data_IF_601784818442
#
_entry.id   IF_601784818442
#
_cell.length_a   1.000
_cell.length_b   1.000
_cell.length_c   1.000
_cell.angle_alpha   90.00
_cell.angle_beta   90.00
_cell.angle_gamma   90.00
#
_symmetry.space_group_name_H-M   'P 1'
#
loop_
_entity.id
_entity.type
_entity.pdbx_description
1 polymer ?
#
# COMPACT_ATOMS: atom_id res chain seq x y z
N UNK A 1 20.17 5.67 3.10
CA UNK A 1 18.43 5.47 4.13
C UNK A 1 18.00 5.10 2.86
N UNK A 2 17.13 4.01 2.80
CA UNK A 2 16.36 3.58 1.85
C UNK A 2 14.83 4.89 1.61
N UNK A 3 14.46 5.24 0.83
CA UNK A 3 13.18 6.33 0.65
C UNK A 3 11.69 5.06 1.32
N UNK A 4 10.98 5.88 2.09
CA UNK A 4 10.03 5.20 2.03
C UNK A 4 9.54 4.90 3.88
N UNK A 5 8.51 4.37 4.63
CA UNK A 5 8.47 4.11 5.66
C UNK A 5 6.96 3.16 5.42
N UNK A 6 7.00 2.48 6.44
CA UNK A 6 5.70 1.57 7.08
C UNK A 6 4.26 2.36 7.65
N UNK A 7 3.67 1.66 6.62
CA UNK A 7 2.02 2.64 7.37
C UNK A 7 0.91 1.84 7.57
N UNK A 8 -0.09 1.81 8.23
CA UNK A 8 -1.07 1.04 7.84
C UNK A 8 -2.05 1.09 6.65
N UNK A 9 -2.44 0.04 5.94
CA UNK A 9 -3.15 0.06 4.82
C UNK A 9 -4.69 -0.69 4.99
N UNK A 10 -5.93 -0.17 4.71
CA UNK A 10 -7.11 -0.49 4.60
C UNK A 10 -7.35 -0.57 3.39
N UNK A 11 -8.60 -1.57 2.84
CA UNK A 11 -9.02 -1.92 1.42
C UNK A 11 -10.79 -0.81 1.26
N UNK A 12 -10.92 -0.13 2.40
CA UNK A 12 -11.92 1.14 2.44
C UNK A 12 -11.32 2.20 2.72
N UNK A 13 -11.68 3.11 2.33
CA UNK A 13 -11.25 4.77 2.83
C UNK A 13 -11.55 5.12 4.51
N UNK A 14 -11.67 3.97 5.24
CA UNK A 14 -12.36 3.91 6.65
C UNK A 14 -11.57 3.12 7.90
N UNK A 15 -11.56 3.48 8.52
CA UNK A 15 -10.18 2.75 10.13
C UNK A 15 -11.12 1.61 10.31
N UNK A 16 -12.55 1.15 10.47
CA UNK A 16 -13.59 0.32 10.97
C UNK A 16 -13.01 -1.00 10.85
N UNK A 17 -12.35 -1.30 9.80
CA UNK A 17 -11.74 -2.41 9.58
C UNK A 17 -10.75 -2.60 9.96
N UNK A 18 -9.96 -3.71 9.53
CA UNK A 18 -9.03 -4.41 10.00
C UNK A 18 -8.14 -3.80 8.78
N UNK A 19 -6.67 -2.82 9.08
CA UNK A 19 -5.64 -2.50 8.75
C UNK A 19 -4.43 -3.42 8.45
N UNK A 20 -3.86 -3.81 7.41
CA UNK A 20 -2.17 -4.05 7.57
C UNK A 20 -1.22 -3.46 7.37
N UNK A 21 -0.28 -3.31 8.22
CA UNK A 21 0.71 -2.67 7.78
C UNK A 21 1.73 -3.21 6.88
N UNK A 22 2.47 -2.27 6.30
CA UNK A 22 3.10 -2.69 4.60
C UNK A 22 3.39 -1.00 4.52
N UNK A 23 4.85 -1.79 3.02
CA UNK A 23 6.04 -0.89 2.90
C UNK A 23 6.01 -0.63 1.67
N UNK A 24 6.31 0.31 1.07
CA UNK A 24 6.42 0.39 -0.62
C UNK A 24 7.86 0.42 -0.72
N UNK A 25 8.43 -0.38 -2.07
CA UNK A 25 9.55 -0.27 -2.18
C UNK A 25 10.09 0.48 -3.09
N UNK A 26 10.51 2.04 -2.36
CA UNK A 26 10.76 2.82 -3.66
C UNK A 26 12.50 2.94 -4.20
N UNK A 27 12.89 1.94 -4.15
CA UNK A 27 14.13 1.71 -4.41
C UNK A 27 15.20 3.40 -3.66
N UNK A 28 15.54 3.72 -5.01
CA UNK A 28 16.24 5.03 -5.05
C UNK A 28 15.43 6.66 -4.72
N UNK A 29 14.62 6.55 -4.96
CA UNK A 29 14.09 7.89 -5.26
C UNK A 29 12.53 7.45 -4.35
N UNK A 30 12.44 8.95 -3.71
CA UNK A 30 11.17 9.41 -2.75
C UNK A 30 9.89 9.39 -3.83
N UNK A 31 9.16 9.46 -3.32
CA UNK A 31 7.93 10.13 -4.20
C UNK A 31 7.28 11.00 -3.26
N UNK A 32 6.62 12.39 -4.03
CA UNK A 32 6.31 13.60 -3.98
C UNK A 32 4.41 13.53 -3.80
N UNK A 33 3.99 14.56 -3.46
CA UNK A 33 2.19 14.22 -3.21
C UNK A 33 1.74 14.97 -4.59
N UNK A 34 1.43 13.51 -5.33
CA UNK A 34 0.53 13.34 -6.79
C UNK A 34 1.29 12.52 -7.71
N UNK A 35 2.86 12.33 -7.23
CA UNK A 35 3.32 11.07 -8.03
C UNK A 35 2.52 9.97 -8.20
N UNK A 36 2.67 9.26 -8.85
CA UNK A 36 1.80 8.27 -9.50
C UNK A 36 2.86 7.28 -10.27
N UNK A 37 3.33 5.86 -9.37
CA UNK A 37 4.46 4.68 -9.90
C UNK A 37 3.97 3.58 -9.37
N UNK A 38 4.53 2.51 -10.49
CA UNK A 38 4.59 1.08 -10.36
C UNK A 38 5.89 1.00 -9.77
N UNK A 39 5.11 0.16 -8.39
CA UNK A 39 6.44 -0.23 -7.10
C UNK A 39 5.89 -1.55 -6.76
N UNK A 40 6.75 -2.53 -6.22
CA UNK A 40 6.68 -3.48 -5.71
C UNK A 40 6.20 -3.12 -3.73
N UNK A 41 5.03 -3.63 -3.13
CA UNK A 41 4.77 -3.60 -2.31
C UNK A 41 4.84 -4.91 -1.07
N UNK A 42 5.39 -4.47 0.28
CA UNK A 42 5.51 -5.42 1.30
C UNK A 42 4.38 -5.38 2.38
N UNK A 43 3.87 -6.41 2.82
CA UNK A 43 2.92 -6.55 3.75
C UNK A 43 3.53 -7.31 4.91
N UNK A 44 3.55 -6.83 6.31
CA UNK A 44 3.99 -7.72 7.61
C UNK A 44 3.52 -9.29 7.43
N UNK A 45 1.86 -9.07 7.13
CA UNK A 45 1.59 -10.54 7.33
C UNK A 45 0.94 -10.86 5.81
N UNK A 46 1.76 -11.35 4.92
CA UNK A 46 1.35 -10.96 3.81
C UNK A 46 0.19 -12.14 3.36
N UNK A 47 0.45 -13.62 4.21
CA UNK A 47 -0.69 -14.74 3.93
C UNK A 47 -2.64 -14.10 4.06
N UNK A 48 -2.28 -13.01 5.01
CA UNK A 48 -3.88 -12.39 4.72
C UNK A 48 -3.77 -10.92 4.27
N UNK A 49 -2.91 -10.32 4.10
CA UNK A 49 -3.13 -8.81 3.89
C UNK A 49 -3.23 -9.10 1.84
N UNK A 50 -2.53 -10.22 1.10
CA UNK A 50 -2.47 -9.80 -0.05
C UNK A 50 -3.23 -10.56 -0.34
N UNK A 51 -3.92 -11.39 0.14
CA UNK A 51 -5.58 -12.16 -0.70
C UNK A 51 -6.46 -10.80 -0.41
N UNK A 52 -6.91 -10.20 0.75
CA UNK A 52 -7.65 -9.17 1.01
C UNK A 52 -7.20 -7.82 -0.23
N UNK A 53 -6.25 -7.38 -0.32
CA UNK A 53 -5.64 -6.01 -1.24
C UNK A 53 -6.14 -6.47 -2.39
N UNK A 54 -6.11 -8.03 -2.59
CA UNK A 54 -6.27 -8.81 -4.52
C UNK A 54 -7.15 -8.65 -4.27
N UNK A 55 -8.40 -8.75 -3.39
CA UNK A 55 -9.20 -9.22 -3.77
C UNK A 55 -10.38 -7.43 -3.52
N UNK A 56 -9.99 -6.67 -3.09
CA UNK A 56 -10.33 -5.29 -3.35
C UNK A 56 -9.95 -4.42 -4.49
N UNK A 57 -9.09 -5.34 -4.83
CA UNK A 57 -8.51 -4.68 -6.45
C UNK A 57 -7.22 -3.20 -6.04
N UNK A 58 -8.15 -2.59 -4.67
CA UNK A 58 -7.02 -1.15 -4.53
C UNK A 58 -7.12 -1.41 -2.84
N UNK A 59 -6.29 0.00 -1.95
CA UNK A 59 -6.09 -0.17 -1.15
C UNK A 59 -5.66 1.67 -0.76
N UNK A 60 -5.62 1.99 0.51
CA UNK A 60 -5.78 2.93 0.79
C UNK A 60 -4.55 3.48 1.84
N UNK A 61 -3.62 3.87 1.86
CA UNK A 61 -2.29 4.42 2.81
C UNK A 61 -2.52 5.22 3.63
N UNK A 62 -2.35 4.87 5.28
CA UNK A 62 -2.90 5.70 5.97
C UNK A 62 -2.05 6.11 7.19
N UNK A 63 -1.83 7.42 7.73
CA UNK A 63 -1.22 8.09 8.76
C UNK A 63 -1.51 9.22 9.17
N UNK A 64 -2.18 9.44 10.25
CA UNK A 64 -3.14 10.42 10.64
C UNK A 64 -4.21 10.89 9.85
N UNK A 65 -4.54 9.76 8.57
CA UNK A 65 -5.41 10.04 7.48
C UNK A 65 -5.18 9.57 6.30
N UNK A 66 -5.92 9.53 5.10
CA UNK A 66 -5.36 8.93 3.90
C UNK A 66 -4.43 10.00 3.00
N UNK A 67 -2.91 9.11 3.07
CA UNK A 67 -1.77 10.10 2.53
C UNK A 67 -1.36 9.17 1.28
N UNK A 68 -2.61 8.14 0.76
CA UNK A 68 -2.11 7.59 -1.01
C UNK A 68 -3.12 6.73 -0.84
N UNK A 69 -3.15 6.36 -2.21
CA UNK A 69 -3.99 5.36 -2.82
C UNK A 69 -3.34 4.37 -3.53
N UNK A 70 -3.22 2.93 -3.33
CA UNK A 70 -2.61 2.00 -4.77
C UNK A 70 -3.41 0.84 -5.10
N UNK A 71 -3.78 1.09 -6.81
CA UNK A 71 -4.35 0.00 -6.83
C UNK A 71 -3.14 -1.02 -7.90
N UNK A 72 -4.01 -2.44 -7.21
CA UNK A 72 -3.63 -3.50 -7.38
C UNK A 72 -3.39 -4.42 -8.72
N UNK A 73 -1.81 -4.10 -9.69
CA UNK A 73 -1.50 -4.50 -10.95
C UNK A 73 -1.36 -5.85 -11.08
N UNK A 74 -2.47 -6.93 -11.66
CA UNK A 74 -2.10 -7.85 -12.21
C UNK A 74 -1.12 -7.97 -13.19
N UNK A 75 0.17 -8.49 -12.73
CA UNK A 75 1.11 -8.90 -14.03
C UNK A 75 0.87 -9.54 -14.94
N UNK A 76 0.87 -9.69 -16.29
CA UNK A 76 0.93 -10.28 -17.04
C UNK A 76 1.49 -11.47 -17.19
N UNK A 77 0.73 -12.67 -17.33
CA UNK A 77 1.72 -14.19 -17.46
C UNK A 77 2.45 -14.22 -18.16
#
# INVERSE_FOLDING_TARGET
MAPGYGCPCFSRPDTTLSGFSGFPQLGDRWMSPGDIRELGYVFLVPEVAVPEFKKAGKFYLWDGGIVGEAEILEMPR
#
